data_IF_295126704774
#
_entry.id   IF_295126704774
#
_cell.length_a   1.000
_cell.length_b   1.000
_cell.length_c   1.000
_cell.angle_alpha   90.00
_cell.angle_beta   90.00
_cell.angle_gamma   90.00
#
_symmetry.space_group_name_H-M   'P 1'
#
loop_
_entity.id
_entity.type
_entity.pdbx_description
1 polymer ?
#
# COMPACT_ATOMS: atom_id res chain seq x y z
N UNK A 1 -4.05 -21.80 16.13
CA UNK A 1 -3.14 -20.84 15.14
C UNK A 1 -3.79 -20.38 14.51
N UNK A 2 -2.90 -19.03 13.70
CA UNK A 2 -3.71 -18.33 12.37
C UNK A 2 -2.69 -19.09 11.50
N UNK A 3 -3.45 -19.07 10.14
CA UNK A 3 -2.42 -19.29 9.06
C UNK A 3 -2.59 -17.53 8.34
N UNK A 4 -1.42 -17.31 7.88
CA UNK A 4 -0.84 -15.90 7.34
C UNK A 4 -0.07 -15.85 6.38
N UNK A 5 -0.70 -15.20 5.25
CA UNK A 5 -0.04 -14.90 3.99
C UNK A 5 0.48 -13.71 4.08
N UNK A 6 1.92 -13.38 3.86
CA UNK A 6 2.92 -12.47 3.87
C UNK A 6 2.92 -11.70 2.39
N UNK A 7 2.52 -10.84 2.52
CA UNK A 7 2.15 -10.19 0.94
C UNK A 7 3.26 -8.52 0.50
N UNK A 8 3.94 -8.43 1.64
CA UNK A 8 4.93 -7.60 1.70
C UNK A 8 4.55 -6.19 1.44
N UNK A 9 5.25 -5.17 0.84
CA UNK A 9 4.99 -3.77 1.32
C UNK A 9 3.63 -3.36 -0.35
N UNK A 10 3.07 -3.33 0.40
CA UNK A 10 1.64 -2.51 -0.95
C UNK A 10 0.97 -1.75 -0.15
N UNK A 11 -0.19 -0.97 -1.15
CA UNK A 11 -0.91 -0.06 -0.82
C UNK A 11 -1.51 -0.19 0.28
N UNK A 12 -2.35 0.74 1.27
CA UNK A 12 -3.31 0.38 2.22
C UNK A 12 -4.47 -0.20 1.30
N UNK A 13 -4.71 0.53 0.45
CA UNK A 13 -6.19 -0.17 -0.46
C UNK A 13 -5.76 -1.39 -0.93
N UNK A 14 -4.64 -1.53 -1.45
CA UNK A 14 -4.32 -2.76 -1.84
C UNK A 14 -4.25 -4.07 -0.83
N UNK A 15 -4.12 -3.73 0.50
CA UNK A 15 -4.07 -4.29 1.54
C UNK A 15 -5.66 -4.89 1.57
N UNK A 16 -6.48 -4.19 1.72
CA UNK A 16 -8.11 -4.44 1.49
C UNK A 16 -8.33 -5.40 0.50
N UNK A 17 -7.95 -4.89 -0.92
CA UNK A 17 -7.73 -6.12 -1.95
C UNK A 17 -7.95 -7.00 -1.92
N UNK A 18 -6.54 -7.27 -1.55
CA UNK A 18 -6.00 -8.80 -1.46
C UNK A 18 -6.52 -9.63 -0.53
N UNK A 19 -6.79 -8.74 1.11
CA UNK A 19 -7.68 -9.49 1.96
C UNK A 19 -8.80 -10.34 0.97
N UNK A 20 -9.64 -10.04 0.28
CA UNK A 20 -10.69 -10.40 -0.26
C UNK A 20 -10.27 -11.48 -1.29
N UNK A 21 -9.26 -10.96 -2.44
CA UNK A 21 -8.97 -11.66 -3.00
C UNK A 21 -8.15 -13.32 -3.02
N UNK A 22 -7.73 -13.17 -1.57
CA UNK A 22 -7.19 -14.34 -1.37
C UNK A 22 -7.99 -14.95 0.08
N UNK A 23 -9.46 -14.60 -0.35
CA UNK A 23 -10.96 -14.88 0.65
C UNK A 23 -9.79 -15.22 2.20
N UNK A 24 -8.96 -14.24 2.77
CA UNK A 24 -8.68 -14.35 4.39
C UNK A 24 -10.05 -13.93 5.41
N UNK A 25 -10.02 -13.95 6.42
CA UNK A 25 -10.67 -13.63 7.25
C UNK A 25 -10.75 -12.31 7.43
N UNK A 26 -9.21 -12.29 7.69
CA UNK A 26 -8.91 -10.77 8.45
C UNK A 26 -7.74 -10.46 7.50
N UNK A 27 -7.45 -8.93 7.04
CA UNK A 27 -6.44 -8.01 6.62
C UNK A 27 -5.65 -7.16 7.84
N UNK A 28 -4.79 -7.16 7.84
CA UNK A 28 -3.70 -5.92 8.52
C UNK A 28 -2.85 -5.42 7.88
N UNK A 29 -2.52 -3.90 8.16
CA UNK A 29 -1.06 -3.39 7.26
C UNK A 29 -0.58 -2.39 8.34
N UNK A 30 0.33 -2.38 8.51
CA UNK A 30 1.44 -1.25 9.47
C UNK A 30 2.07 -0.25 8.39
N UNK A 31 1.03 1.07 9.02
CA UNK A 31 1.27 2.17 8.21
C UNK A 31 1.97 3.30 8.61
N UNK A 32 2.76 4.36 8.15
CA UNK A 32 2.52 5.22 8.73
C UNK A 32 1.87 6.67 7.94
N UNK A 33 1.09 5.95 6.91
CA UNK A 33 0.28 7.07 6.55
C UNK A 33 0.96 7.85 5.83
N UNK A 34 0.90 9.10 5.94
CA UNK A 34 1.52 10.62 5.64
C UNK A 34 2.51 10.96 6.40
N UNK A 35 2.52 10.44 7.81
CA UNK A 35 3.45 11.16 8.94
C UNK A 35 5.18 10.00 8.17
N UNK A 36 5.87 10.45 9.02
CA UNK A 36 7.39 9.58 9.48
C UNK A 36 7.54 8.37 10.08
N UNK A 37 8.39 8.07 9.91
CA UNK A 37 8.31 5.95 10.09
C UNK A 37 8.10 6.00 11.36
N UNK A 38 8.27 6.90 12.24
CA UNK A 38 8.00 7.07 13.76
C UNK A 38 6.46 6.87 14.70
N UNK A 39 5.65 7.35 13.40
CA UNK A 39 4.72 7.23 13.48
C UNK A 39 3.63 5.83 13.12
N UNK A 40 3.54 4.79 13.02
CA UNK A 40 3.73 3.81 12.01
C UNK A 40 2.17 3.39 13.11
N UNK A 41 1.37 3.16 12.78
CA UNK A 41 -0.30 2.76 12.91
C UNK A 41 -0.69 0.76 12.43
N UNK A 42 -1.12 0.19 12.96
CA UNK A 42 -1.79 -0.80 12.41
C UNK A 42 -3.02 -0.40 12.02
N UNK A 43 -3.69 -1.22 10.55
CA UNK A 43 -4.83 -1.12 10.61
C UNK A 43 -5.60 -2.44 10.22
N UNK A 44 -6.68 -2.20 10.28
CA UNK A 44 -7.29 -3.93 9.89
C UNK A 44 -8.90 -4.15 9.13
N UNK A 45 -8.94 -4.94 8.40
CA UNK A 45 -9.59 -5.07 7.43
C UNK A 45 -10.51 -6.48 7.41
N UNK A 46 -11.37 -6.16 7.34
CA UNK A 46 -12.42 -7.66 7.08
C UNK A 46 -12.62 -8.23 5.99
N UNK A 47 -13.31 -9.59 6.07
CA UNK A 47 -12.84 -10.41 5.04
C UNK A 47 -13.34 -10.20 3.45
N UNK A 48 -14.04 -8.72 3.37
CA UNK A 48 -14.67 -8.43 2.26
C UNK A 48 -13.81 -6.98 1.88
N UNK A 49 -12.85 -6.77 2.46
CA UNK A 49 -11.71 -6.16 3.01
C UNK A 49 -12.09 -4.12 3.07
N UNK A 50 -13.37 -4.35 3.58
CA UNK A 50 -14.03 -3.20 4.49
C UNK A 50 -13.17 -2.95 5.93
N UNK A 51 -13.04 -1.39 6.44
CA UNK A 51 -12.17 -1.18 7.52
C UNK A 51 -13.03 -1.65 8.76
N UNK A 52 -12.82 -2.08 9.35
CA UNK A 52 -13.39 -2.65 10.97
C UNK A 52 -14.38 -1.14 11.47
N UNK A 53 -15.47 -1.97 12.18
CA UNK A 53 -16.32 -0.71 12.89
C UNK A 53 -15.21 -0.47 14.54
N UNK A 54 -15.55 1.15 14.60
CA UNK A 54 -14.73 1.47 15.70
C UNK A 54 -14.77 0.40 17.16
N UNK A 55 -16.32 0.28 17.04
CA UNK A 55 -16.78 -1.10 18.69
C UNK A 55 -15.47 -2.25 18.44
N UNK A 56 -15.07 -2.97 17.12
CA UNK A 56 -14.38 -3.84 16.77
C UNK A 56 -13.48 -3.68 17.10
N UNK A 57 -12.56 -2.70 16.78
CA UNK A 57 -11.02 -1.81 16.90
C UNK A 57 -10.70 -1.88 18.39
N UNK A 58 -11.68 -1.27 18.81
CA UNK A 58 -11.56 -0.90 20.73
C UNK A 58 -11.68 -2.49 21.38
N UNK A 59 -12.29 -3.54 20.72
CA UNK A 59 -12.23 -4.85 21.74
C UNK A 59 -11.14 -4.88 21.52
N UNK A 60 -10.61 -5.24 19.80
CA UNK A 60 -9.19 -5.44 19.87
C UNK A 60 -8.09 -5.00 20.65
N UNK A 61 -8.11 -3.60 21.11
CA UNK A 61 -7.24 -2.82 21.33
C UNK A 61 -7.10 -2.86 22.82
N UNK A 62 -8.51 -3.48 23.68
CA UNK A 62 -8.85 -4.16 25.15
C UNK A 62 -8.35 -5.30 25.23
N UNK A 63 -8.52 -6.45 24.07
CA UNK A 63 -8.05 -7.97 23.88
C UNK A 63 -6.20 -7.86 24.29
N UNK A 64 -5.57 -6.74 23.12
CA UNK A 64 -4.17 -6.60 23.28
C UNK A 64 -3.90 -6.44 25.31
N UNK A 65 -4.07 -5.65 25.70
CA UNK A 65 -3.96 -5.30 26.88
C UNK A 65 -4.35 -6.22 28.11
N UNK A 66 -4.96 -7.21 27.76
CA UNK A 66 -5.48 -8.70 28.66
C UNK A 66 -4.18 -9.34 28.35
N UNK A 67 -3.30 -8.98 27.69
CA UNK A 67 -1.98 -10.40 27.51
C UNK A 67 -2.22 -11.49 26.16
N UNK A 68 -1.07 -11.97 25.77
CA UNK A 68 -1.52 -12.49 24.50
C UNK A 68 -1.52 -13.93 25.04
N UNK A 69 -2.76 -14.79 24.77
CA UNK A 69 -2.85 -16.29 24.52
C UNK A 69 -1.57 -17.18 23.92
N UNK A 70 -1.29 -17.68 24.14
CA UNK A 70 -0.19 -18.76 23.53
C UNK A 70 -0.67 -19.81 23.15
N UNK A 71 -0.79 -20.58 22.30
CA UNK A 71 -1.05 -22.01 21.92
C UNK A 71 -0.03 -23.32 22.06
N UNK A 72 -0.41 -23.83 21.67
CA UNK A 72 1.10 -25.41 21.92
C UNK A 72 0.90 -25.11 20.62
N UNK A 73 2.58 -25.76 20.34
CA UNK A 73 3.50 -26.33 18.75
C UNK A 73 2.42 -26.76 17.80
N UNK A 74 1.72 -27.64 18.57
CA UNK A 74 0.71 -28.43 17.20
C UNK A 74 -0.27 -27.88 16.97
N UNK A 75 -0.95 -26.72 17.27
CA UNK A 75 -1.93 -25.46 17.13
C UNK A 75 -1.39 -24.45 16.44
N UNK A 76 0.02 -24.45 16.06
CA UNK A 76 0.79 -22.95 15.42
C UNK A 76 -0.38 -23.16 13.90
N UNK A 77 -0.36 -22.21 13.32
CA UNK A 77 -0.80 -21.67 12.01
C UNK A 77 0.76 -21.38 11.54
N UNK A 78 0.42 -21.52 10.06
CA UNK A 78 1.43 -21.13 9.39
C UNK A 78 1.79 -19.52 8.45
N UNK A 79 2.99 -19.04 8.38
CA UNK A 79 3.20 -17.89 7.51
C UNK A 79 3.74 -18.15 6.26
N UNK A 80 3.21 -17.65 4.91
CA UNK A 80 3.41 -17.90 3.88
C UNK A 80 3.75 -16.90 2.93
N UNK A 81 4.59 -16.89 1.84
CA UNK A 81 5.08 -15.66 1.20
C UNK A 81 4.26 -15.79 0.05
N UNK A 82 3.41 -14.84 -0.52
CA UNK A 82 3.08 -14.68 -1.47
C UNK A 82 3.68 -13.35 -2.57
N UNK A 83 4.02 -14.38 -4.03
CA UNK A 83 4.67 -13.25 -5.18
C UNK A 83 4.23 -12.74 -5.72
N UNK A 84 2.54 -12.70 -6.29
CA UNK A 84 1.82 -12.23 -7.29
C UNK A 84 0.87 -10.61 -6.71
N UNK A 85 0.75 -10.60 -5.40
CA UNK A 85 0.08 -9.71 -5.04
C UNK A 85 0.36 -8.15 -5.68
N UNK A 86 1.32 -7.85 -6.24
CA UNK A 86 1.44 -6.67 -7.02
C UNK A 86 1.11 -6.45 -8.45
N UNK A 87 1.26 -7.59 -8.98
CA UNK A 87 0.54 -7.68 -10.62
C UNK A 87 -1.03 -7.66 -10.09
N UNK A 88 -1.66 -8.59 -9.64
CA UNK A 88 -2.56 -8.86 -9.26
C UNK A 88 -3.18 -7.63 -8.76
N UNK A 89 -2.84 -7.06 -7.77
CA UNK A 89 -2.97 -5.39 -7.30
C UNK A 89 -2.92 -4.17 -8.83
N UNK A 90 -2.32 -4.46 -9.45
CA UNK A 90 -2.12 -3.46 -10.68
C UNK A 90 -3.04 -3.55 -11.50
N UNK A 91 -3.30 -5.59 -12.04
CA UNK A 91 -4.29 -5.21 -12.98
C UNK A 91 -5.73 -4.67 -12.35
N UNK A 92 -5.93 -4.96 -11.06
CA UNK A 92 -7.25 -4.58 -10.54
C UNK A 92 -7.42 -3.04 -10.67
N UNK A 93 -6.25 -2.19 -10.82
CA UNK A 93 -5.92 -0.92 -10.59
C UNK A 93 -6.60 -0.42 -12.00
N UNK A 94 -5.89 -1.33 -13.17
CA UNK A 94 -5.74 -1.19 -14.61
C UNK A 94 -6.96 -1.27 -14.84
N UNK A 95 -8.16 -2.18 -13.92
CA UNK A 95 -9.60 -2.74 -14.61
C UNK A 95 -10.81 -1.26 -14.34
N UNK A 96 -10.30 -0.48 -13.20
CA UNK A 96 -10.77 0.55 -12.71
C UNK A 96 -10.76 1.81 -13.56
N UNK A 97 -10.27 1.77 -14.94
CA UNK A 97 -10.20 2.49 -15.69
C UNK A 97 -11.24 2.48 -16.93
N UNK A 98 -11.50 3.35 -17.91
CA UNK A 98 -12.59 3.13 -18.44
C UNK A 98 -11.90 2.32 -19.34
N UNK A 99 -12.72 1.81 -20.43
CA UNK A 99 -12.10 0.63 -21.48
C UNK A 99 -11.75 1.53 -22.80
N UNK A 100 -10.14 1.02 -22.97
CA UNK A 100 -9.78 2.09 -24.41
C UNK A 100 -8.83 2.85 -23.46
N UNK A 101 -8.85 3.61 -22.16
CA UNK A 101 -8.43 4.78 -21.45
C UNK A 101 -6.68 4.04 -21.23
N UNK A 102 -5.85 5.13 -22.11
CA UNK A 102 -4.80 5.41 -22.04
C UNK A 102 -3.84 6.47 -21.70
N UNK A 103 -2.65 6.37 -21.25
CA UNK A 103 -1.83 7.15 -20.66
C UNK A 103 -0.52 7.76 -21.70
N UNK A 104 -0.91 7.11 -22.78
CA UNK A 104 0.16 7.63 -24.36
C UNK A 104 0.35 9.13 -24.51
N UNK A 105 1.64 9.59 -24.60
CA UNK A 105 1.67 11.04 -24.84
C UNK A 105 1.61 11.61 -23.32
N UNK A 106 1.41 11.23 -22.09
CA UNK A 106 0.91 12.17 -21.07
C UNK A 106 2.55 12.12 -20.37
N UNK A 107 3.18 13.07 -20.38
CA UNK A 107 4.33 13.05 -19.78
C UNK A 107 4.07 12.94 -17.75
N UNK A 108 4.09 11.96 -16.69
CA UNK A 108 3.60 12.17 -15.47
C UNK A 108 5.18 11.97 -14.41
N UNK A 109 5.08 12.83 -13.71
CA UNK A 109 5.90 12.94 -12.35
C UNK A 109 5.25 12.49 -10.92
N UNK A 110 5.41 11.24 -10.83
CA UNK A 110 4.96 10.48 -9.10
C UNK A 110 5.72 10.18 -8.13
N UNK A 111 5.68 10.87 -7.22
CA UNK A 111 6.07 10.82 -5.72
C UNK A 111 5.22 9.63 -5.19
N UNK A 112 6.05 8.76 -4.86
CA UNK A 112 5.55 7.54 -4.19
C UNK A 112 5.92 7.66 -2.90
N UNK A 113 6.50 9.06 -2.62
CA UNK A 113 6.53 8.92 -0.75
C UNK A 113 7.70 8.16 -0.06
N UNK A 114 8.43 7.59 -1.18
CA UNK A 114 9.36 6.32 -0.60
C UNK A 114 8.30 5.43 0.30
N UNK A 115 7.48 5.37 0.24
CA UNK A 115 6.16 4.69 0.22
C UNK A 115 5.69 3.44 0.00
N UNK A 116 4.71 2.55 0.04
CA UNK A 116 4.57 0.83 -0.10
C UNK A 116 3.95 1.23 -1.60
N UNK A 117 3.73 1.85 -2.62
CA UNK A 117 3.37 2.46 -3.61
C UNK A 117 4.93 2.59 -4.72
N UNK A 118 5.84 2.55 -4.04
CA UNK A 118 7.05 2.52 -5.26
C UNK A 118 7.25 2.02 -5.76
N UNK A 119 6.81 0.58 -6.39
CA UNK A 119 6.47 -0.72 -7.12
C UNK A 119 5.58 -0.65 -7.87
N UNK A 120 4.55 -0.65 -7.05
CA UNK A 120 2.94 -0.63 -7.92
C UNK A 120 2.49 0.61 -8.99
N UNK A 121 2.95 2.09 -8.21
CA UNK A 121 2.68 3.02 -9.29
C UNK A 121 3.52 3.29 -9.92
N UNK A 122 4.81 3.17 -10.13
CA UNK A 122 6.02 3.33 -11.01
C UNK A 122 5.29 2.12 -12.50
N UNK A 123 4.96 0.86 -12.23
CA UNK A 123 4.45 -0.19 -13.05
C UNK A 123 3.25 0.51 -14.09
N UNK A 124 2.41 0.62 -12.70
CA UNK A 124 1.07 1.15 -13.41
C UNK A 124 0.81 1.91 -14.06
N UNK A 125 1.58 2.81 -14.10
CA UNK A 125 1.35 3.68 -15.13
C UNK A 125 2.20 4.06 -16.35
N UNK A 126 3.40 3.24 -16.09
CA UNK A 126 4.12 2.39 -17.21
C UNK A 126 3.15 1.61 -18.19
N UNK A 127 2.62 0.96 -17.23
CA UNK A 127 1.86 -0.05 -18.26
C UNK A 127 0.77 0.57 -19.05
N UNK A 128 -0.13 1.45 -18.81
CA UNK A 128 -0.90 2.57 -19.10
C UNK A 128 -0.05 3.41 -20.30
N UNK A 129 1.03 3.09 -20.53
CA UNK A 129 1.21 4.16 -21.49
C UNK A 129 2.01 5.72 -20.99
N UNK A 130 2.39 5.90 -20.01
CA UNK A 130 2.54 7.04 -19.46
C UNK A 130 4.70 7.45 -19.44
N UNK A 131 5.38 8.74 -20.73
CA UNK A 131 5.89 8.99 -19.97
C UNK A 131 6.31 8.86 -18.61
N UNK A 132 6.75 8.66 -17.50
CA UNK A 132 6.93 8.55 -15.71
C UNK A 132 8.39 8.35 -15.57
N UNK A 133 8.32 9.94 -14.64
CA UNK A 133 9.48 10.04 -13.93
C UNK A 133 8.65 9.89 -12.75
N UNK A 134 9.50 8.94 -11.77
CA UNK A 134 9.04 8.22 -10.49
C UNK A 134 9.59 9.08 -9.66
N UNK A 135 9.88 10.15 -8.59
CA UNK A 135 10.34 10.47 -7.36
C UNK A 135 10.07 9.65 -5.77
N UNK A 136 10.50 9.89 -5.31
CA UNK A 136 10.36 9.21 -3.99
C UNK A 136 10.62 7.98 -3.86
N UNK A 137 11.14 6.83 -4.72
CA UNK A 137 11.11 5.23 -5.03
C UNK A 137 12.40 4.64 -4.12
N UNK A 138 12.95 5.26 -3.27
CA UNK A 138 13.98 4.57 -2.52
C UNK A 138 13.57 4.23 -1.06
N UNK A 139 12.51 3.61 -1.26
CA UNK A 139 12.87 3.25 0.53
C UNK A 139 13.37 2.44 1.48
N UNK A 140 14.29 2.94 2.36
CA UNK A 140 15.46 2.31 3.22
C UNK A 140 14.39 1.90 4.72
N UNK A 141 13.10 2.29 4.71
CA UNK A 141 12.58 2.16 6.14
C UNK A 141 12.43 3.38 7.02
N UNK A 142 13.34 4.49 6.76
CA UNK A 142 13.20 5.73 7.77
C UNK A 142 13.18 7.16 6.63
N UNK A 143 13.13 6.93 5.50
CA UNK A 143 12.61 7.98 4.79
C UNK A 143 11.21 8.06 4.08
N UNK A 144 10.43 7.24 4.36
CA UNK A 144 8.92 7.27 3.73
C UNK A 144 8.45 8.95 4.76
N UNK A 145 7.76 9.32 3.91
CA UNK A 145 7.24 10.96 3.35
C UNK A 145 8.22 12.17 3.99
N UNK A 146 9.86 11.53 4.34
CA UNK A 146 10.90 12.68 4.28
C UNK A 146 10.87 13.38 2.88
N UNK A 147 10.67 14.78 3.44
CA UNK A 147 10.57 15.59 2.26
C UNK A 147 9.82 15.55 1.03
N UNK A 148 8.96 14.68 0.87
CA UNK A 148 8.64 13.96 -0.03
C UNK A 148 7.00 13.69 -0.39
N UNK A 149 6.31 13.49 -0.88
CA UNK A 149 4.62 13.10 -0.60
C UNK A 149 3.94 13.77 -0.38
N UNK A 150 2.48 13.54 -0.28
CA UNK A 150 1.24 14.50 0.19
C UNK A 150 1.71 15.40 1.44
N UNK A 151 2.31 15.55 1.78
CA UNK A 151 2.17 16.26 2.97
C UNK A 151 3.39 17.59 2.65
N UNK A 152 4.70 16.91 1.80
CA UNK A 152 5.79 17.69 1.35
C UNK A 152 5.84 18.01 -0.15
N UNK A 153 4.87 18.61 -0.52
CA UNK A 153 4.76 18.79 -2.56
C UNK A 153 6.02 19.21 -3.00
N UNK A 154 7.07 19.69 -1.97
CA UNK A 154 7.86 20.89 -2.83
C UNK A 154 8.90 20.32 -4.17
N UNK A 155 9.30 18.95 -3.24
CA UNK A 155 9.90 17.98 -4.83
C UNK A 155 8.93 18.17 -5.92
N UNK A 156 8.15 17.84 -5.86
CA UNK A 156 7.03 17.15 -6.79
C UNK A 156 6.69 18.72 -7.41
N UNK A 157 6.70 19.58 -7.43
CA UNK A 157 6.29 21.19 -7.54
C UNK A 157 7.71 21.89 -8.31
N UNK A 158 8.50 21.29 -7.38
CA UNK A 158 10.13 21.75 -8.15
C UNK A 158 10.09 20.92 -9.85
N UNK A 159 10.27 19.39 -9.62
CA UNK A 159 10.22 18.59 -10.51
C UNK A 159 9.49 18.92 -11.77
N UNK A 160 7.88 18.37 -11.70
CA UNK A 160 7.03 18.94 -12.53
C UNK A 160 7.60 19.82 -14.01
N UNK A 161 8.03 21.20 -13.48
CA UNK A 161 8.07 22.12 -14.73
C UNK A 161 9.30 22.01 -14.85
N UNK A 162 10.76 21.14 -13.85
CA UNK A 162 11.67 21.02 -14.51
C UNK A 162 11.90 20.47 -15.30
N UNK A 163 11.31 19.29 -15.77
CA UNK A 163 10.98 17.92 -16.61
C UNK A 163 10.18 18.06 -17.53
N UNK A 164 9.39 19.42 -17.52
CA UNK A 164 7.74 19.67 -18.37
C UNK A 164 7.54 18.24 -18.25
N UNK A 165 7.16 17.98 -17.48
CA UNK A 165 5.86 17.25 -17.19
C UNK A 165 4.45 17.81 -17.16
N UNK A 166 3.54 16.98 -17.87
CA UNK A 166 2.04 17.05 -18.01
C UNK A 166 1.52 17.57 -16.35
N UNK A 167 1.50 16.28 -16.12
CA UNK A 167 0.97 15.91 -14.26
C UNK A 167 1.86 15.88 -13.44
N UNK A 168 1.56 16.28 -12.44
CA UNK A 168 2.06 15.56 -11.13
C UNK A 168 1.56 15.01 -9.39
N UNK A 169 1.77 13.97 -9.39
CA UNK A 169 0.48 12.94 -8.99
C UNK A 169 1.72 12.81 -7.09
#
# INVERSE_FOLDING_TARGET
GVDVKLIGPLPTPGIAYMTRYFSCDFGVVISASHNLYEDNGIKFFDGNGGKLSDELEHEIEREIGNGTVTRSSRELGRAVRVDKQRTEYQRFCAATLAAGASLEGLKIVLDCANGAAYKVGPRLFADLGAELIPVGCSPNGRNINDSCGSTAPQLLQLTVPGVRADLGI
#
